data_IF_299527532761
#
_entry.id   IF_299527532761
#
_cell.length_a   1.000
_cell.length_b   1.000
_cell.length_c   1.000
_cell.angle_alpha   90.00
_cell.angle_beta   90.00
_cell.angle_gamma   90.00
#
_symmetry.space_group_name_H-M   'P 1'
#
loop_
_entity.id
_entity.type
_entity.pdbx_description
1 polymer ?
#
# COMPACT_ATOMS: atom_id res chain seq x y z
N UNK A 1 10.50 18.24 12.30
CA UNK A 1 9.55 17.84 12.51
C UNK A 1 8.46 18.25 12.16
N UNK A 2 7.58 17.16 11.12
CA UNK A 2 6.80 17.19 10.17
C UNK A 2 5.59 17.61 11.44
N UNK A 3 4.28 18.56 10.68
CA UNK A 3 3.51 19.12 11.87
C UNK A 3 2.55 17.43 11.21
N UNK A 4 2.03 17.23 12.74
CA UNK A 4 1.10 16.00 12.98
C UNK A 4 0.17 15.74 12.00
N UNK A 5 -0.95 17.05 11.56
CA UNK A 5 -1.75 16.83 10.47
C UNK A 5 -1.26 16.60 9.02
N UNK A 6 0.08 16.55 8.83
CA UNK A 6 0.62 16.55 7.59
C UNK A 6 0.92 14.76 7.62
N UNK A 7 1.91 14.11 8.79
CA UNK A 7 1.89 12.93 8.95
C UNK A 7 0.99 12.58 8.83
N UNK A 8 -0.50 12.55 9.35
CA UNK A 8 -2.11 11.81 9.10
C UNK A 8 -1.96 11.81 7.96
N UNK A 9 -2.03 12.95 7.21
CA UNK A 9 -2.39 12.92 5.96
C UNK A 9 -2.01 12.36 5.28
N UNK A 10 0.00 12.52 4.94
CA UNK A 10 0.25 11.44 3.93
C UNK A 10 0.13 9.99 3.88
N UNK A 11 0.23 9.35 5.62
CA UNK A 11 -0.33 8.04 6.04
C UNK A 11 -1.76 7.75 5.30
N UNK A 12 -2.86 8.45 5.01
CA UNK A 12 -4.26 8.11 4.65
C UNK A 12 -3.73 8.10 3.07
N UNK A 13 -3.08 9.44 2.56
CA UNK A 13 -3.18 9.45 1.26
C UNK A 13 -2.22 7.86 0.70
N UNK A 14 -1.76 7.68 1.26
CA UNK A 14 -0.36 6.62 1.14
C UNK A 14 -1.12 5.24 1.17
N UNK A 15 -1.79 5.01 2.05
CA UNK A 15 -2.78 4.01 2.37
C UNK A 15 -4.19 3.82 1.40
N UNK A 16 -4.60 4.89 0.89
CA UNK A 16 -5.57 4.47 -0.05
C UNK A 16 -5.23 4.72 -1.51
N UNK A 17 -4.20 5.26 -2.00
CA UNK A 17 -3.48 5.25 -2.58
C UNK A 17 -3.19 3.29 -3.42
N UNK A 18 -2.54 3.05 -2.41
CA UNK A 18 -2.18 1.13 -1.69
C UNK A 18 -3.22 0.66 -2.12
N UNK A 19 -4.67 0.82 -1.90
CA UNK A 19 -6.02 0.16 -1.84
C UNK A 19 -6.29 0.19 -2.68
N UNK A 20 -6.32 1.74 -3.76
CA UNK A 20 -6.70 1.40 -5.23
C UNK A 20 -5.88 0.95 -5.90
N UNK A 21 -4.38 0.71 -5.86
CA UNK A 21 -3.58 0.02 -6.67
C UNK A 21 -4.24 -1.38 -6.85
N UNK A 22 -4.49 -2.00 -4.90
CA UNK A 22 -4.98 -3.38 -5.09
C UNK A 22 -6.05 -3.54 -5.83
N UNK A 23 -7.45 -2.97 -5.59
CA UNK A 23 -8.70 -3.13 -6.30
C UNK A 23 -8.53 -2.76 -7.52
N UNK A 24 -7.71 -1.95 -8.35
CA UNK A 24 -7.55 -1.89 -9.55
C UNK A 24 -6.53 -3.47 -10.40
N UNK A 25 -5.70 -3.45 -9.03
CA UNK A 25 -4.94 -4.57 -9.75
C UNK A 25 -5.84 -6.24 -9.70
N UNK A 26 -6.83 -6.26 -9.00
CA UNK A 26 -7.86 -7.08 -8.60
C UNK A 26 -8.39 -7.04 -9.72
N UNK A 27 -9.29 -6.27 -9.87
CA UNK A 27 -10.46 -5.70 -11.28
C UNK A 27 -9.82 -6.43 -12.71
N UNK A 28 -8.17 -5.86 -12.65
CA UNK A 28 -7.81 -6.39 -14.14
C UNK A 28 -6.94 -7.71 -13.88
N UNK A 29 -6.97 -7.98 -12.99
CA UNK A 29 -6.33 -9.46 -12.95
C UNK A 29 -4.55 -9.52 -13.15
N UNK A 30 -4.37 -8.44 -13.22
CA UNK A 30 -2.36 -7.90 -13.53
C UNK A 30 -2.30 -7.10 -12.20
N UNK A 31 -1.19 -7.26 -10.90
CA UNK A 31 -0.86 -6.61 -10.27
C UNK A 31 1.12 -6.61 -11.08
N UNK A 32 1.29 -5.03 -11.18
CA UNK A 32 2.67 -4.18 -11.28
C UNK A 32 3.40 -4.59 -9.71
N UNK A 33 4.10 -5.91 -9.82
CA UNK A 33 4.89 -6.32 -8.48
C UNK A 33 5.82 -5.54 -8.11
N UNK A 34 6.37 -4.70 -9.39
CA UNK A 34 7.67 -3.40 -8.96
C UNK A 34 8.33 -3.54 -10.25
N UNK A 35 8.83 -2.17 -11.03
CA UNK A 35 9.53 -1.55 -11.46
C UNK A 35 11.18 -2.39 -10.81
N UNK A 36 11.77 -3.57 -11.40
CA UNK A 36 12.70 -3.43 -11.31
C UNK A 36 13.52 -3.10 -12.07
N UNK A 37 14.74 -2.31 -11.86
CA UNK A 37 15.25 -1.18 -13.20
C UNK A 37 16.17 -1.75 -14.03
N UNK A 38 16.33 -3.87 -13.47
CA UNK A 38 17.14 -4.42 -13.81
C UNK A 38 16.33 -5.55 -14.41
N UNK A 39 15.25 -5.88 -13.89
CA UNK A 39 14.56 -7.33 -14.93
C UNK A 39 13.39 -7.20 -15.32
N UNK A 40 13.07 -5.88 -15.25
CA UNK A 40 11.72 -5.65 -15.95
C UNK A 40 10.33 -5.39 -15.45
N UNK A 41 9.34 -5.09 -15.59
CA UNK A 41 7.87 -4.88 -15.01
C UNK A 41 7.71 -6.19 -14.74
N UNK A 42 7.83 -6.96 -13.28
CA UNK A 42 6.93 -8.27 -12.90
C UNK A 42 5.69 -7.86 -12.77
N UNK A 43 5.02 -8.63 -13.95
CA UNK A 43 3.64 -8.38 -13.78
C UNK A 43 3.10 -10.01 -13.43
N UNK A 44 2.66 -10.15 -12.41
CA UNK A 44 2.06 -11.75 -11.82
C UNK A 44 0.44 -11.17 -12.35
N UNK A 45 0.29 -12.18 -13.53
CA UNK A 45 -0.93 -12.49 -14.10
C UNK A 45 -1.87 -13.18 -13.15
N UNK A 46 -3.01 -13.04 -12.67
CA UNK A 46 -3.86 -14.31 -11.75
C UNK A 46 -3.41 -15.78 -12.71
N UNK A 47 -3.65 -15.58 -14.15
CA UNK A 47 -3.70 -16.87 -14.94
C UNK A 47 -2.29 -17.73 -15.47
N UNK A 48 -1.33 -16.89 -15.16
CA UNK A 48 -0.07 -17.31 -15.25
C UNK A 48 0.32 -17.93 -13.54
N UNK A 49 0.47 -17.34 -12.62
CA UNK A 49 0.82 -17.47 -11.43
C UNK A 49 -0.36 -17.01 -10.09
N UNK A 50 -1.12 -18.01 -9.86
CA UNK A 50 -2.41 -17.22 -8.82
C UNK A 50 -1.71 -16.79 -7.57
N UNK A 51 -0.87 -17.82 -7.23
CA UNK A 51 -0.08 -17.69 -5.98
C UNK A 51 -0.05 -16.63 -6.03
N UNK A 52 1.33 -16.15 -6.41
CA UNK A 52 2.00 -15.25 -6.95
C UNK A 52 1.04 -13.66 -6.75
N UNK A 53 0.32 -13.64 -7.52
CA UNK A 53 -0.69 -12.76 -7.81
C UNK A 53 -1.43 -12.19 -5.97
N UNK A 54 -2.33 -13.32 -5.53
CA UNK A 54 -2.74 -13.17 -3.98
C UNK A 54 -1.81 -13.01 -3.37
N UNK A 55 -0.21 -13.50 -3.22
CA UNK A 55 -0.01 -12.88 -1.93
C UNK A 55 0.85 -11.37 -2.39
N UNK A 56 1.19 -10.53 -3.39
CA UNK A 56 1.02 -9.38 -3.67
C UNK A 56 0.08 -8.89 -3.46
N UNK A 57 -1.20 -9.01 -3.74
CA UNK A 57 -2.48 -8.15 -3.65
C UNK A 57 -2.94 -8.57 -2.01
N UNK A 58 -2.90 -9.29 -1.01
CA UNK A 58 -2.40 -9.35 0.40
C UNK A 58 -1.42 -8.42 0.82
N UNK A 59 -0.38 -8.30 -0.18
CA UNK A 59 0.67 -7.52 0.33
C UNK A 59 0.08 -6.24 0.42
N UNK A 60 -0.34 -5.65 -0.45
CA UNK A 60 -0.79 -3.77 -1.20
C UNK A 60 -1.86 -3.61 -0.38
N UNK A 61 -2.77 -5.22 -0.15
CA UNK A 61 -3.94 -4.60 0.83
C UNK A 61 -3.85 -4.42 2.25
N UNK A 62 -2.74 -5.45 2.49
CA UNK A 62 -2.68 -5.49 4.01
C UNK A 62 -1.73 -4.44 4.35
N UNK A 63 -0.72 -3.51 3.70
CA UNK A 63 -0.04 -2.38 3.58
C UNK A 63 -1.00 -1.37 3.78
N UNK A 64 -1.70 -1.57 2.65
CA UNK A 64 -2.94 0.07 2.74
C UNK A 64 -3.57 0.05 3.84
N UNK A 65 -4.37 -1.15 3.97
CA UNK A 65 -4.69 -1.24 5.51
C UNK A 65 -4.17 -0.61 6.84
N UNK A 66 -2.68 -1.17 7.28
CA UNK A 66 -2.06 -0.79 8.37
C UNK A 66 -1.62 0.97 7.65
N UNK A 67 -1.43 1.31 7.15
CA UNK A 67 -1.35 2.59 6.81
C UNK A 67 -2.51 3.68 7.14
N UNK A 68 -3.50 3.31 6.79
CA UNK A 68 -4.77 3.69 7.10
C UNK A 68 -4.88 3.47 8.59
N UNK A 69 -4.59 2.60 9.52
CA UNK A 69 -5.34 2.03 10.27
C UNK A 69 -4.48 2.74 11.43
N UNK A 70 -2.81 3.33 10.40
CA UNK A 70 -1.99 4.18 11.68
C UNK A 70 -2.63 5.43 11.73
N UNK A 71 -2.78 5.86 10.43
CA UNK A 71 -3.34 7.25 10.14
C UNK A 71 -4.17 7.61 10.90
N UNK A 72 -5.49 6.49 11.14
CA UNK A 72 -6.69 6.94 11.79
C UNK A 72 -6.44 6.76 13.32
N UNK A 73 -5.48 5.94 14.26
CA UNK A 73 -4.96 5.84 15.40
C UNK A 73 -4.15 7.11 15.48
N UNK A 74 -3.71 7.69 14.56
CA UNK A 74 -2.70 9.37 15.14
C UNK A 74 -3.68 10.18 15.15
N UNK A 75 -4.77 10.03 13.90
CA UNK A 75 -5.60 11.01 14.25
C UNK A 75 -6.41 11.53 15.66
N UNK A 76 -7.10 10.10 16.21
CA UNK A 76 -7.18 9.88 17.24
C UNK A 76 -6.53 10.47 18.41
N UNK A 77 -5.22 10.38 18.09
CA UNK A 77 -3.72 10.77 19.46
C UNK A 77 -3.67 9.71 19.87
N UNK A 78 -4.12 8.34 19.55
CA UNK A 78 -3.81 7.04 19.73
C UNK A 78 -2.54 6.86 20.20
N UNK A 79 -1.82 7.19 18.50
CA UNK A 79 -0.66 6.63 18.21
C UNK A 79 0.23 7.80 17.86
N UNK A 80 1.65 7.57 18.65
CA UNK A 80 2.60 8.44 17.95
C UNK A 80 3.07 8.75 16.67
N UNK A 81 3.39 10.16 16.46
CA UNK A 81 3.69 10.47 14.96
C UNK A 81 4.75 9.68 14.37
N UNK A 82 4.89 9.56 13.22
CA UNK A 82 6.12 9.06 12.82
C UNK A 82 7.41 9.71 12.63
N UNK A 83 8.27 9.59 13.22
CA UNK A 83 9.51 10.63 13.41
C UNK A 83 10.50 10.12 12.27
N UNK A 84 10.23 10.51 10.74
CA UNK A 84 11.37 10.36 10.19
C UNK A 84 13.14 11.32 10.55
N UNK A 85 13.75 10.63 10.99
CA UNK A 85 15.35 11.02 11.47
C UNK A 85 15.31 11.84 10.99
#
# INVERSE_FOLDING_TARGET
MMPHWLSVLFLLLTGVCLLVVAYHGYRVGELRGGTNLWCGVYRPTRKDNPLIFYFFLILYFSAGMSLCLWGLLSLLGMAPDIKFR
#
